data_IF_357365731599
#
_entry.id   IF_357365731599
#
_cell.length_a   1.000
_cell.length_b   1.000
_cell.length_c   1.000
_cell.angle_alpha   90.00
_cell.angle_beta   90.00
_cell.angle_gamma   90.00
#
_symmetry.space_group_name_H-M   'P 1'
#
loop_
_entity.id
_entity.type
_entity.pdbx_description
1 polymer ?
#
# COMPACT_ATOMS: atom_id res chain seq x y z
N UNK A 1 -6.25 1.43 -9.75
CA UNK A 1 -7.45 2.81 -9.52
C UNK A 1 -8.01 3.17 -8.07
N UNK A 2 -7.76 4.13 -7.38
CA UNK A 2 -8.12 4.97 -6.83
C UNK A 2 -6.99 4.52 -5.35
N UNK A 3 -6.02 4.16 -5.39
CA UNK A 3 -4.87 4.48 -4.51
C UNK A 3 -5.02 4.05 -3.21
N UNK A 4 -5.68 3.35 -2.57
CA UNK A 4 -6.11 2.67 -1.42
C UNK A 4 -7.24 4.10 -0.36
N UNK A 5 -7.60 5.19 -1.34
CA UNK A 5 -8.25 6.52 -1.24
C UNK A 5 -10.07 6.27 -1.15
N UNK A 6 -10.37 4.72 -0.33
CA UNK A 6 -11.23 4.16 -0.66
C UNK A 6 -11.96 4.19 1.09
N UNK A 7 -13.18 4.55 1.40
CA UNK A 7 -13.75 4.46 3.10
C UNK A 7 -13.73 3.40 3.50
N UNK A 8 -13.80 1.63 2.71
CA UNK A 8 -13.35 0.53 3.09
C UNK A 8 -12.50 -0.46 2.76
N UNK A 9 -11.38 0.72 2.11
CA UNK A 9 -10.14 -0.01 2.00
C UNK A 9 -9.03 -0.68 2.85
N UNK A 10 -8.95 -1.68 3.09
CA UNK A 10 -8.20 -2.63 4.16
C UNK A 10 -7.39 -1.62 4.81
N UNK A 11 -6.89 -0.84 5.96
CA UNK A 11 -6.23 -0.25 6.82
C UNK A 11 -4.95 -1.07 7.82
N UNK A 12 -5.68 -2.04 8.26
CA UNK A 12 -4.83 -3.08 8.99
C UNK A 12 -6.13 -4.54 8.27
N UNK A 13 -4.78 -5.52 8.15
CA UNK A 13 -5.06 -6.84 7.97
C UNK A 13 -3.75 -7.74 9.30
N UNK A 14 -5.11 -8.61 9.73
CA UNK A 14 -4.52 -9.10 10.54
C UNK A 14 -4.60 -10.90 10.33
N UNK A 15 -3.38 -11.63 10.33
CA UNK A 15 -3.47 -12.83 9.60
C UNK A 15 -3.40 -13.44 11.04
N UNK A 16 -3.71 -15.18 10.48
CA UNK A 16 -3.41 -16.22 11.66
C UNK A 16 -1.79 -16.78 11.62
N UNK A 17 -1.45 -16.44 12.87
CA UNK A 17 0.18 -16.82 12.96
C UNK A 17 1.02 -18.37 12.04
N UNK A 18 0.06 -18.93 11.87
CA UNK A 18 0.74 -20.47 11.03
C UNK A 18 0.41 -20.22 10.09
N UNK A 19 -0.17 -18.92 8.92
CA UNK A 19 0.07 -18.52 7.86
C UNK A 19 0.37 -17.37 7.33
N UNK A 20 0.64 -16.60 8.58
CA UNK A 20 1.73 -15.10 8.35
C UNK A 20 2.37 -14.76 7.16
N UNK A 21 3.94 -15.94 7.52
CA UNK A 21 4.66 -15.71 6.50
C UNK A 21 4.07 -15.58 4.98
N UNK A 22 3.83 -17.54 4.57
CA UNK A 22 3.09 -17.11 3.17
C UNK A 22 2.35 -16.20 3.29
N UNK A 23 1.57 -15.51 3.85
CA UNK A 23 0.38 -14.60 3.14
C UNK A 23 1.12 -13.62 3.43
N UNK A 24 2.39 -13.27 3.86
CA UNK A 24 2.99 -11.94 3.80
C UNK A 24 3.72 -12.18 2.44
N UNK A 25 4.60 -13.03 2.08
CA UNK A 25 4.82 -12.86 1.04
C UNK A 25 4.52 -13.34 -0.52
N UNK A 26 3.13 -13.80 0.13
CA UNK A 26 2.27 -13.47 -1.41
C UNK A 26 1.91 -11.84 -1.64
N UNK A 27 1.56 -11.47 -0.30
CA UNK A 27 1.28 -9.87 -0.70
C UNK A 27 2.18 -8.94 -1.09
N UNK A 28 3.46 -9.30 -0.46
CA UNK A 28 4.14 -8.68 -1.35
C UNK A 28 4.97 -8.59 -3.15
N UNK A 29 4.81 -9.99 -3.06
CA UNK A 29 5.12 -10.51 -4.05
C UNK A 29 3.61 -9.65 -5.20
N UNK A 30 2.43 -9.69 -4.93
CA UNK A 30 1.34 -8.83 -5.50
C UNK A 30 1.83 -7.20 -5.38
N UNK A 31 2.30 -6.36 -4.50
CA UNK A 31 2.46 -5.27 -4.62
C UNK A 31 3.40 -4.73 -5.22
N UNK A 32 4.54 -5.97 -5.55
CA UNK A 32 5.84 -5.55 -6.35
C UNK A 32 5.43 -5.87 -7.97
N UNK A 33 4.63 -5.85 -8.11
CA UNK A 33 3.96 -6.44 -9.52
C UNK A 33 2.85 -5.08 -9.80
N UNK A 34 2.49 -4.40 -9.10
CA UNK A 34 1.85 -3.38 -9.29
C UNK A 34 2.40 -2.00 -10.25
N UNK A 35 1.50 -1.55 -11.17
CA UNK A 35 1.97 -0.40 -12.31
C UNK A 35 1.48 0.91 -11.15
N UNK A 36 2.69 1.78 -11.35
CA UNK A 36 2.56 2.98 -11.18
C UNK A 36 2.40 3.88 -12.35
N UNK A 37 1.14 5.16 -12.46
CA UNK A 37 1.07 5.98 -13.40
C UNK A 37 0.73 7.24 -13.54
N UNK A 38 0.48 7.66 -14.71
CA UNK A 38 -0.81 8.90 -14.86
C UNK A 38 -1.70 7.97 -15.50
N UNK A 39 -3.07 7.96 -15.22
CA UNK A 39 -4.06 6.96 -15.62
C UNK A 39 -5.22 7.84 -16.69
N UNK A 40 -4.70 9.06 -17.36
CA UNK A 40 -5.12 9.32 -18.26
C UNK A 40 -4.07 9.37 -19.40
N UNK A 41 -2.88 9.17 -18.87
CA UNK A 41 -1.16 8.74 -20.61
C UNK A 41 -1.95 7.18 -20.70
N UNK A 42 -2.33 6.34 -19.48
CA UNK A 42 -2.14 4.98 -19.83
C UNK A 42 -3.19 4.21 -18.62
N UNK A 43 -4.20 3.68 -19.60
CA UNK A 43 -5.32 3.12 -18.70
C UNK A 43 -5.10 1.59 -17.95
N UNK A 44 -3.63 1.48 -18.20
CA UNK A 44 -3.86 0.14 -17.92
C UNK A 44 -2.79 0.12 -16.37
N UNK A 45 -2.45 1.23 -15.84
CA UNK A 45 -1.93 1.44 -14.38
C UNK A 45 -2.95 0.85 -13.22
N UNK A 46 -2.15 0.24 -12.30
CA UNK A 46 -2.74 -0.45 -11.30
C UNK A 46 -3.27 0.74 -10.40
N UNK A 47 -2.04 1.99 -10.42
CA UNK A 47 -2.02 2.78 -9.03
C UNK A 47 -1.96 4.54 -9.45
N UNK A 48 -2.57 5.35 -9.57
CA UNK A 48 -2.58 6.81 -10.07
C UNK A 48 -2.17 7.24 -8.90
N UNK A 49 -1.74 8.78 -8.78
CA UNK A 49 -1.20 9.66 -7.83
C UNK A 49 -2.06 9.29 -6.55
N UNK A 50 -1.85 9.92 -5.05
CA UNK A 50 -2.63 10.59 -4.18
C UNK A 50 -3.11 11.74 -4.35
N UNK A 51 -4.48 12.08 -4.46
CA UNK A 51 -5.32 13.34 -4.35
C UNK A 51 -4.61 14.63 -4.48
N UNK A 52 -3.71 14.69 -3.15
CA UNK A 52 -3.27 16.20 -2.54
C UNK A 52 -1.88 15.74 -1.78
N UNK A 53 -1.25 16.77 -1.75
CA UNK A 53 0.13 16.85 -0.91
C UNK A 53 -0.79 16.70 0.86
N UNK A 54 -1.69 16.86 0.83
CA UNK A 54 -1.79 16.03 2.47
C UNK A 54 -2.08 14.84 3.05
N UNK A 55 -2.53 14.13 1.89
CA UNK A 55 -2.89 12.74 1.43
C UNK A 55 -1.57 12.27 1.75
N UNK A 56 -0.79 12.86 0.85
CA UNK A 56 0.72 11.77 0.64
C UNK A 56 1.24 11.90 2.40
N UNK A 57 1.10 13.25 2.51
CA UNK A 57 2.50 13.43 3.89
C UNK A 57 1.48 12.77 4.98
N UNK A 58 0.07 12.11 5.51
CA UNK A 58 -0.45 11.40 5.80
C UNK A 58 -0.04 10.40 5.90
N UNK A 59 -0.44 9.26 4.25
CA UNK A 59 0.41 8.61 4.44
C UNK A 59 2.19 8.04 4.91
N UNK A 60 2.91 8.96 4.37
CA UNK A 60 4.44 9.20 4.43
C UNK A 60 4.70 9.34 6.41
N UNK A 61 3.62 9.81 6.74
CA UNK A 61 3.53 10.27 8.15
C UNK A 61 3.42 8.73 8.79
N UNK A 62 2.39 7.92 8.60
CA UNK A 62 2.18 6.51 8.86
C UNK A 62 2.95 5.30 8.82
N UNK A 63 3.75 5.07 7.61
CA UNK A 63 4.98 4.39 7.52
C UNK A 63 6.12 4.80 8.63
N UNK A 64 6.38 6.14 8.65
CA UNK A 64 6.97 6.49 9.68
C UNK A 64 7.71 6.71 10.63
N UNK A 65 5.96 6.43 11.20
CA UNK A 65 5.69 6.48 12.52
C UNK A 65 5.88 4.90 12.72
N UNK A 66 5.26 3.95 11.87
CA UNK A 66 5.49 2.32 12.22
C UNK A 66 6.88 1.72 12.04
N UNK A 67 8.26 1.84 11.44
CA UNK A 67 8.96 1.67 11.27
C UNK A 67 9.48 2.22 12.75
N UNK A 68 9.36 3.50 13.41
CA UNK A 68 10.17 3.73 14.38
C UNK A 68 9.53 2.99 15.65
N UNK A 69 8.13 2.67 15.55
CA UNK A 69 7.73 1.39 16.21
C UNK A 69 8.07 0.07 16.00
N UNK A 70 9.27 -0.11 14.95
CA UNK A 70 9.51 -1.28 15.16
C UNK A 70 9.56 -2.38 13.80
N UNK A 71 8.34 -1.20 12.97
CA UNK A 71 7.97 -2.30 12.04
C UNK A 71 9.25 -2.54 10.90
N UNK A 72 8.83 -3.44 9.75
CA UNK A 72 9.33 -3.58 8.74
C UNK A 72 9.17 -3.39 7.42
N UNK A 73 9.76 -2.41 6.47
CA UNK A 73 9.05 -2.29 4.89
C UNK A 73 9.63 -3.50 3.97
N UNK A 74 8.31 -4.39 3.74
CA UNK A 74 8.39 -5.56 3.22
C UNK A 74 8.71 -5.33 1.67
N UNK A 75 8.29 -4.07 1.04
CA UNK A 75 8.42 -3.28 -0.38
C UNK A 75 8.15 -2.37 -0.16
#
# INVERSE_FOLDING_TARGET
INSGQVCNCAARIYVQESIADEFTGKLVKAMEGVSFGDPLEDRSVDYGPLINRQGFEKVESLVQGAVKEGAEICT
#
